data_IF_022277573066
#
_entry.id   IF_022277573066
#
_cell.length_a   1.000
_cell.length_b   1.000
_cell.length_c   1.000
_cell.angle_alpha   90.00
_cell.angle_beta   90.00
_cell.angle_gamma   90.00
#
_symmetry.space_group_name_H-M   'P 1'
#
loop_
_entity.id
_entity.type
_entity.pdbx_description
1 polymer ?
#
# COMPACT_ATOMS: atom_id res chain seq x y z
N UNK A 1 -69.33 27.82 117.50
CA UNK A 1 -68.97 27.86 116.64
C UNK A 1 -69.14 26.76 115.31
N UNK A 2 -69.69 27.29 114.84
CA UNK A 2 -70.04 25.99 113.85
C UNK A 2 -69.27 24.57 112.84
N UNK A 3 -68.84 23.52 113.27
CA UNK A 3 -68.35 22.48 112.73
C UNK A 3 -68.54 21.89 112.11
N UNK A 4 -70.05 22.46 110.83
CA UNK A 4 -69.97 21.86 109.52
C UNK A 4 -69.81 23.03 108.73
N UNK A 5 -69.37 24.41 109.02
CA UNK A 5 -68.53 25.33 108.21
C UNK A 5 -66.83 25.03 107.98
N UNK A 6 -66.71 24.53 109.61
CA UNK A 6 -65.02 24.18 109.37
C UNK A 6 -64.71 23.29 108.47
N UNK A 7 -65.62 21.66 108.22
CA UNK A 7 -65.54 20.85 107.76
C UNK A 7 -65.83 21.45 106.55
N UNK A 8 -66.38 22.19 105.81
CA UNK A 8 -66.66 22.51 104.32
C UNK A 8 -65.38 23.43 103.66
N UNK A 9 -65.10 24.12 104.78
CA UNK A 9 -63.48 25.04 104.39
C UNK A 9 -62.39 23.89 104.45
N UNK A 10 -62.31 22.57 105.32
CA UNK A 10 -60.88 21.94 105.05
C UNK A 10 -61.14 21.10 103.50
N UNK A 11 -62.23 20.60 103.63
CA UNK A 11 -62.64 20.10 101.86
C UNK A 11 -62.26 21.01 100.58
N UNK A 12 -62.98 22.29 100.93
CA UNK A 12 -62.45 23.34 99.72
C UNK A 12 -60.86 23.31 99.83
N UNK A 13 -60.30 23.68 101.15
CA UNK A 13 -59.04 23.61 100.89
C UNK A 13 -58.14 22.18 100.15
N UNK A 14 -58.80 21.28 100.77
CA UNK A 14 -58.27 19.90 100.11
C UNK A 14 -58.14 19.91 98.41
N UNK A 15 -59.22 20.15 98.24
CA UNK A 15 -59.69 20.68 96.54
C UNK A 15 -58.72 21.45 95.98
N UNK A 16 -58.59 22.34 96.41
CA UNK A 16 -57.43 23.46 95.70
C UNK A 16 -56.24 23.33 96.02
N UNK A 17 -55.80 22.41 97.07
CA UNK A 17 -54.35 21.94 97.58
C UNK A 17 -54.62 20.60 96.24
N UNK A 18 -55.34 19.80 95.60
CA UNK A 18 -55.14 18.71 94.43
C UNK A 18 -55.28 19.93 93.22
N UNK A 19 -55.77 20.50 92.91
CA UNK A 19 -55.98 21.95 92.21
C UNK A 19 -54.41 22.32 92.18
N UNK A 20 -53.85 22.81 92.79
CA UNK A 20 -52.47 23.48 92.79
C UNK A 20 -51.19 22.30 92.73
N UNK A 21 -51.53 21.18 92.77
CA UNK A 21 -50.53 20.03 92.07
C UNK A 21 -50.45 19.59 90.80
N UNK A 22 -51.75 19.65 90.30
CA UNK A 22 -52.50 19.36 89.01
C UNK A 22 -51.64 20.56 88.33
N UNK A 23 -51.69 21.79 88.81
CA UNK A 23 -51.07 23.26 87.86
C UNK A 23 -49.52 22.80 88.19
N UNK A 24 -49.01 22.37 89.51
CA UNK A 24 -47.22 22.27 89.55
C UNK A 24 -47.48 21.10 87.97
N UNK A 25 -47.56 20.25 87.81
CA UNK A 25 -47.64 19.37 86.87
C UNK A 25 -47.55 19.66 85.41
N UNK A 26 -48.57 20.80 85.29
CA UNK A 26 -48.52 21.62 83.85
C UNK A 26 -47.64 22.61 84.00
N UNK A 27 -47.05 22.97 85.02
CA UNK A 27 -45.80 24.16 84.61
C UNK A 27 -44.40 23.09 84.49
N UNK A 28 -44.59 21.65 84.96
CA UNK A 28 -42.98 21.18 84.80
C UNK A 28 -43.25 21.07 83.04
N UNK A 29 -44.47 20.14 82.79
CA UNK A 29 -44.75 19.73 81.69
C UNK A 29 -44.26 21.11 80.44
N UNK A 30 -45.25 22.54 80.71
CA UNK A 30 -44.50 23.75 79.85
C UNK A 30 -43.00 23.87 80.03
N UNK A 31 -42.10 23.56 80.94
CA UNK A 31 -40.73 23.53 80.68
C UNK A 31 -39.89 22.46 80.21
N UNK A 32 -40.10 21.36 80.30
CA UNK A 32 -40.12 20.66 79.57
C UNK A 32 -40.38 20.76 78.27
N UNK A 33 -41.56 21.42 77.31
CA UNK A 33 -41.53 21.86 76.11
C UNK A 33 -40.69 22.77 75.79
N UNK A 34 -40.47 24.22 76.45
CA UNK A 34 -39.72 24.95 76.06
C UNK A 34 -38.09 24.87 76.25
N UNK A 35 -38.00 23.44 76.67
CA UNK A 35 -36.64 23.35 76.45
C UNK A 35 -36.28 22.38 75.49
N UNK A 36 -37.38 21.52 75.12
CA UNK A 36 -37.33 20.97 73.87
C UNK A 36 -37.38 21.94 72.88
N UNK A 37 -38.27 23.05 72.95
CA UNK A 37 -38.28 23.78 71.38
C UNK A 37 -37.05 24.28 71.33
N UNK A 38 -36.03 24.69 72.55
CA UNK A 38 -35.30 25.69 72.64
C UNK A 38 -33.57 24.62 72.04
N UNK A 39 -33.89 23.37 72.11
CA UNK A 39 -32.56 22.28 71.31
C UNK A 39 -33.04 22.37 69.92
N UNK A 40 -34.75 22.14 69.55
CA UNK A 40 -34.76 22.48 68.16
C UNK A 40 -33.98 23.24 67.46
N UNK A 41 -34.69 24.39 67.94
CA UNK A 41 -34.27 26.16 67.48
C UNK A 41 -33.06 26.10 67.68
N UNK A 42 -31.99 25.73 68.42
CA UNK A 42 -30.64 25.79 68.59
C UNK A 42 -30.02 24.14 66.84
N UNK A 43 -30.51 23.23 67.04
CA UNK A 43 -30.72 22.14 66.11
C UNK A 43 -30.53 22.74 64.69
N UNK A 44 -31.73 23.13 64.59
CA UNK A 44 -32.24 24.39 63.36
C UNK A 44 -31.49 25.76 62.88
N UNK A 45 -30.76 26.21 63.97
CA UNK A 45 -29.65 27.14 63.74
C UNK A 45 -28.48 26.97 63.24
N UNK A 46 -27.64 25.47 63.74
CA UNK A 46 -26.89 24.57 63.43
C UNK A 46 -27.01 24.12 61.72
N UNK A 47 -27.82 23.62 61.83
CA UNK A 47 -28.02 23.41 60.05
C UNK A 47 -27.99 24.11 59.22
N UNK A 48 -28.64 25.62 59.21
CA UNK A 48 -28.68 26.22 58.94
C UNK A 48 -27.20 26.86 58.34
N UNK A 49 -26.44 27.09 59.11
CA UNK A 49 -24.56 26.98 59.15
C UNK A 49 -24.35 26.63 58.64
N UNK A 50 -24.14 24.70 58.53
CA UNK A 50 -23.98 23.84 57.76
C UNK A 50 -23.81 24.14 56.50
N UNK A 51 -25.45 24.32 56.09
CA UNK A 51 -26.10 24.36 54.71
C UNK A 51 -25.30 25.84 54.15
N UNK A 52 -24.94 27.12 55.36
CA UNK A 52 -24.00 27.75 54.27
C UNK A 52 -22.60 27.70 53.85
N UNK A 53 -22.46 26.84 54.44
CA UNK A 53 -20.69 26.42 54.74
C UNK A 53 -20.66 25.50 53.66
N UNK A 54 -21.64 24.38 53.23
CA UNK A 54 -21.77 23.54 52.41
C UNK A 54 -22.40 24.60 50.80
N UNK A 55 -23.15 25.68 50.80
CA UNK A 55 -23.48 26.05 49.65
C UNK A 55 -22.13 27.09 49.23
N UNK A 56 -21.27 27.35 49.96
CA UNK A 56 -20.07 28.27 49.53
C UNK A 56 -18.69 26.88 49.24
N UNK A 57 -18.82 26.20 49.25
CA UNK A 57 -18.20 24.83 49.22
C UNK A 57 -18.64 24.33 47.52
N UNK A 58 -19.82 24.55 47.23
CA UNK A 58 -20.42 24.37 45.91
C UNK A 58 -20.33 25.25 45.28
N UNK A 59 -19.99 26.78 45.45
CA UNK A 59 -19.79 27.48 44.53
C UNK A 59 -18.18 27.83 44.14
N UNK A 60 -17.53 27.55 45.43
CA UNK A 60 -16.24 27.68 44.85
C UNK A 60 -15.73 26.16 44.15
N UNK A 61 -16.30 25.23 43.75
CA UNK A 61 -16.33 24.00 43.06
C UNK A 61 -16.87 23.98 41.89
N UNK A 62 -17.91 24.84 42.07
CA UNK A 62 -18.32 25.29 40.87
C UNK A 62 -17.73 26.38 39.66
N UNK A 63 -16.62 27.35 40.27
CA UNK A 63 -15.68 28.19 40.15
C UNK A 63 -14.66 27.43 39.41
N UNK A 64 -14.28 26.32 40.27
CA UNK A 64 -13.28 26.04 39.71
C UNK A 64 -13.39 24.73 38.26
N UNK A 65 -14.80 23.74 38.22
CA UNK A 65 -15.09 23.50 37.11
C UNK A 65 -14.93 24.54 35.95
N UNK A 66 -15.61 25.44 35.91
CA UNK A 66 -16.10 26.23 35.22
C UNK A 66 -14.29 26.71 34.39
N UNK A 67 -13.44 26.91 35.42
CA UNK A 67 -12.16 27.79 34.97
C UNK A 67 -11.57 26.71 34.00
N UNK A 68 -11.52 24.99 34.40
CA UNK A 68 -11.03 23.65 33.76
C UNK A 68 -11.67 23.76 32.31
N UNK A 69 -12.90 24.23 32.65
CA UNK A 69 -13.62 23.94 31.44
C UNK A 69 -13.20 24.80 29.73
N UNK A 70 -12.44 26.14 30.82
CA UNK A 70 -12.12 26.97 29.87
C UNK A 70 -10.78 26.74 29.03
N UNK A 71 -10.02 26.14 30.00
CA UNK A 71 -8.66 25.85 29.34
C UNK A 71 -9.61 24.19 28.51
N UNK A 72 -10.11 23.62 28.87
CA UNK A 72 -10.38 22.57 27.50
C UNK A 72 -10.93 23.13 26.71
N UNK A 73 -11.47 23.98 26.64
CA UNK A 73 -11.97 24.78 25.66
C UNK A 73 -10.66 25.29 24.77
N UNK A 74 -9.86 25.99 25.06
CA UNK A 74 -7.89 26.55 24.11
C UNK A 74 -7.54 25.48 23.90
N UNK A 75 -7.26 24.40 24.40
CA UNK A 75 -6.65 23.37 23.80
C UNK A 75 -7.34 22.50 22.52
N UNK A 76 -8.86 22.70 22.71
CA UNK A 76 -9.65 22.09 21.52
C UNK A 76 -9.29 23.02 20.64
N UNK A 77 -9.24 24.44 20.70
CA UNK A 77 -9.37 25.34 19.71
C UNK A 77 -7.49 25.02 18.77
N UNK A 78 -6.61 24.81 20.07
CA UNK A 78 -5.17 24.62 19.43
C UNK A 78 -5.07 23.23 18.36
N UNK A 79 -6.09 22.35 18.98
CA UNK A 79 -6.26 21.20 18.15
C UNK A 79 -6.74 21.36 16.92
N UNK A 80 -7.84 21.95 16.72
CA UNK A 80 -8.63 22.26 15.44
C UNK A 80 -7.44 22.82 14.57
N UNK A 81 -6.70 23.95 15.23
CA UNK A 81 -5.80 24.60 14.21
C UNK A 81 -4.43 24.23 13.76
N UNK A 82 -3.80 22.82 14.39
CA UNK A 82 -2.91 21.87 14.55
C UNK A 82 -3.35 20.64 13.08
N UNK A 83 -4.68 20.51 13.59
CA UNK A 83 -5.11 19.30 12.17
C UNK A 83 -5.33 20.31 11.01
N UNK A 84 -5.43 21.52 11.02
CA UNK A 84 -5.34 22.31 10.05
C UNK A 84 -4.36 22.81 8.95
N UNK A 85 -3.11 22.87 9.93
CA UNK A 85 -1.68 22.85 9.54
C UNK A 85 -0.99 21.51 9.57
N UNK A 86 -1.59 20.74 9.99
CA UNK A 86 -1.26 19.10 9.14
C UNK A 86 -1.71 19.32 7.99
N UNK A 87 -2.80 19.14 7.65
CA UNK A 87 -3.71 18.58 6.55
C UNK A 87 -2.82 19.87 5.40
N UNK A 88 -2.97 20.83 5.57
CA UNK A 88 -2.20 21.89 4.45
C UNK A 88 -0.67 21.65 4.46
N UNK A 89 0.29 21.09 5.36
CA UNK A 89 1.62 20.67 4.80
C UNK A 89 1.83 19.04 4.35
N UNK A 90 0.66 17.82 4.64
CA UNK A 90 0.68 16.96 3.71
C UNK A 90 0.05 16.92 2.65
N UNK A 91 -1.00 17.81 2.09
CA UNK A 91 -1.43 18.20 1.00
C UNK A 91 -0.64 18.85 0.08
N UNK A 92 0.12 19.63 0.21
CA UNK A 92 1.73 20.29 -0.01
C UNK A 92 2.60 19.62 -0.40
N UNK A 93 2.83 18.67 0.70
CA UNK A 93 4.26 17.35 0.53
C UNK A 93 3.76 16.76 -0.87
N UNK A 94 2.63 16.05 -1.06
CA UNK A 94 1.79 15.16 -2.05
C UNK A 94 1.59 15.61 -3.23
N UNK A 95 1.17 16.69 -3.19
CA UNK A 95 1.25 17.50 -4.40
C UNK A 95 2.85 18.01 -5.13
N UNK A 96 3.61 18.13 -4.59
CA UNK A 96 4.75 18.46 -4.67
C UNK A 96 5.53 16.79 -5.03
N UNK A 97 5.16 15.63 -4.69
CA UNK A 97 5.96 14.41 -4.94
C UNK A 97 5.00 14.11 -6.15
N UNK A 98 4.00 13.83 -5.99
CA UNK A 98 2.98 13.89 -7.59
C UNK A 98 3.41 14.68 -9.07
N UNK A 99 4.07 16.07 -8.82
CA UNK A 99 4.31 16.98 -9.92
C UNK A 99 6.34 16.22 -10.14
N UNK A 100 7.01 15.94 -9.00
CA UNK A 100 7.98 15.06 -9.26
C UNK A 100 7.63 13.83 -9.98
N UNK A 101 6.83 13.01 -9.62
CA UNK A 101 7.30 11.79 -10.30
C UNK A 101 6.47 12.17 -11.62
N UNK A 102 5.51 13.20 -12.08
CA UNK A 102 5.20 13.39 -13.61
C UNK A 102 6.05 13.35 -14.51
N UNK A 103 6.95 15.22 -13.51
CA UNK A 103 7.86 15.19 -14.64
C UNK A 103 8.85 13.66 -15.05
N UNK A 104 9.16 13.04 -13.41
CA UNK A 104 10.26 12.23 -13.72
C UNK A 104 9.08 11.04 -15.13
N UNK A 105 8.56 10.74 -15.08
CA UNK A 105 7.46 9.98 -15.92
C UNK A 105 7.77 10.87 -17.51
N UNK A 106 7.58 11.56 -17.68
CA UNK A 106 7.44 12.35 -19.02
C UNK A 106 8.72 12.42 -19.29
N UNK A 107 9.85 12.72 -18.93
CA UNK A 107 11.52 12.54 -19.10
C UNK A 107 11.67 10.82 -19.65
N UNK A 108 11.35 10.27 -18.98
CA UNK A 108 11.55 9.02 -19.50
C UNK A 108 10.94 8.40 -20.69
N UNK A 109 9.32 8.58 -20.87
CA UNK A 109 8.73 8.67 -22.16
C UNK A 109 10.26 9.58 -23.35
N UNK A 110 10.12 10.52 -23.02
CA UNK A 110 10.90 11.34 -24.08
C UNK A 110 11.80 10.22 -24.42
N UNK A 111 12.65 10.44 -23.42
CA UNK A 111 14.05 8.94 -23.78
C UNK A 111 13.80 8.02 -24.65
N UNK A 112 12.63 7.14 -24.08
CA UNK A 112 12.00 5.87 -24.56
C UNK A 112 11.76 6.11 -26.41
N UNK A 113 10.67 7.42 -26.70
CA UNK A 113 10.31 8.05 -27.89
C UNK A 113 11.49 8.15 -28.59
N UNK A 114 13.06 8.93 -27.89
CA UNK A 114 13.91 8.50 -28.90
C UNK A 114 14.56 7.92 -29.54
N UNK A 115 14.76 6.73 -28.31
CA UNK A 115 15.49 5.27 -28.52
C UNK A 115 14.69 4.84 -29.38
N UNK A 116 13.46 4.81 -29.99
CA UNK A 116 12.66 4.08 -30.89
C UNK A 116 12.73 4.93 -32.35
N UNK A 117 12.90 5.99 -32.14
CA UNK A 117 12.80 7.08 -33.35
C UNK A 117 14.29 6.79 -34.02
N UNK A 118 15.09 6.40 -33.32
CA UNK A 118 16.55 6.22 -33.79
C UNK A 118 16.85 4.93 -34.02
N UNK A 119 15.92 3.90 -33.83
CA UNK A 119 15.51 2.60 -34.05
C UNK A 119 14.90 1.97 -35.70
N UNK A 120 13.96 3.46 -35.29
CA UNK A 120 13.09 3.53 -37.22
C UNK A 120 13.85 3.77 -38.16
N UNK A 121 15.20 5.06 -38.04
CA UNK A 121 16.11 5.43 -38.81
C UNK A 121 16.83 4.29 -38.81
N UNK A 122 17.36 3.43 -38.04
CA UNK A 122 18.56 2.56 -37.89
C UNK A 122 17.57 1.36 -39.38
N UNK A 123 16.95 1.10 -39.24
CA UNK A 123 15.76 0.08 -40.09
C UNK A 123 15.65 0.30 -41.15
N UNK A 124 15.06 1.49 -41.57
CA UNK A 124 14.89 2.71 -43.01
C UNK A 124 16.62 2.28 -43.60
N UNK A 125 17.43 2.35 -43.24
CA UNK A 125 18.81 2.92 -43.62
C UNK A 125 19.43 1.78 -44.14
N UNK A 126 19.14 0.59 -42.86
CA UNK A 126 19.27 -1.04 -43.37
C UNK A 126 18.37 -1.36 -44.62
N UNK A 127 17.37 -1.19 -44.93
CA UNK A 127 16.29 -1.23 -45.51
C UNK A 127 16.63 -1.18 -46.75
N UNK A 128 16.96 0.47 -46.84
CA UNK A 128 17.93 1.07 -48.29
C UNK A 128 19.03 0.60 -48.58
N UNK A 129 19.81 -0.12 -48.03
CA UNK A 129 21.25 -0.12 -47.89
C UNK A 129 20.55 -1.61 -48.70
N UNK A 130 19.89 -2.65 -48.35
CA UNK A 130 19.18 -3.73 -49.10
C UNK A 130 18.90 -3.24 -50.58
N UNK A 131 17.90 -2.40 -50.87
CA UNK A 131 17.19 -1.64 -51.52
C UNK A 131 18.28 -1.87 -52.69
N UNK A 132 19.73 -0.78 -52.81
CA UNK A 132 20.23 -0.43 -53.49
C UNK A 132 21.20 -1.65 -53.69
N UNK A 133 21.65 -2.52 -53.22
CA UNK A 133 22.42 -3.66 -53.42
C UNK A 133 21.83 -4.60 -54.37
N UNK A 134 20.25 -4.93 -54.03
CA UNK A 134 19.29 -5.97 -55.35
C UNK A 134 19.21 -5.36 -56.57
N UNK A 135 18.97 -3.85 -56.35
CA UNK A 135 19.34 -2.82 -57.35
C UNK A 135 20.34 -2.91 -58.54
N UNK A 136 21.44 -2.95 -57.57
CA UNK A 136 23.25 -3.03 -58.36
C UNK A 136 23.24 -4.76 -58.90
N UNK A 137 22.76 -5.55 -58.28
CA UNK A 137 22.81 -7.35 -58.75
C UNK A 137 21.60 -7.34 -59.76
N UNK A 138 20.42 -6.80 -60.04
CA UNK A 138 19.46 -6.74 -60.92
C UNK A 138 20.05 -5.99 -62.58
N UNK A 139 20.47 -4.35 -61.59
CA UNK A 139 21.68 -3.66 -63.38
C UNK A 139 22.17 -4.85 -63.83
N UNK A 140 23.44 -5.67 -63.21
CA UNK A 140 24.43 -6.44 -63.87
C UNK A 140 23.96 -7.87 -64.23
N UNK A 141 22.76 -8.22 -63.73
CA UNK A 141 22.32 -9.80 -64.38
C UNK A 141 21.30 -8.88 -66.15
N UNK A 142 20.71 -7.79 -65.82
CA UNK A 142 20.42 -7.42 -67.49
C UNK A 142 21.47 -6.82 -68.08
N UNK A 143 22.70 -6.68 -67.82
CA UNK A 143 23.48 -6.42 -68.52
C UNK A 143 24.54 -7.73 -69.12
N UNK A 144 24.57 -8.63 -67.91
CA UNK A 144 24.91 -9.93 -68.88
C UNK A 144 23.54 -10.12 -69.70
N UNK A 145 22.68 -10.32 -69.42
CA UNK A 145 21.71 -10.96 -70.61
C UNK A 145 21.45 -10.28 -71.84
N UNK A 146 21.67 -8.33 -71.48
CA UNK A 146 21.92 -7.81 -73.00
C UNK A 146 23.25 -8.78 -73.84
N UNK A 147 24.58 -8.24 -72.80
CA UNK A 147 25.82 -9.18 -73.81
C UNK A 147 25.60 -10.16 -74.43
N UNK A 148 24.70 -10.94 -73.80
CA UNK A 148 24.97 -12.47 -74.33
C UNK A 148 23.52 -12.68 -75.53
N UNK A 149 22.72 -12.12 -75.44
CA UNK A 149 21.82 -11.50 -76.81
C UNK A 149 22.80 -10.82 -77.48
N UNK A 150 23.51 -9.78 -77.23
CA UNK A 150 24.41 -9.22 -78.61
C UNK A 150 25.22 -10.32 -79.36
N UNK A 151 25.91 -10.74 -78.46
CA UNK A 151 26.99 -11.94 -79.29
C UNK A 151 25.53 -12.90 -80.33
N UNK A 152 24.95 -13.26 -79.39
CA UNK A 152 23.77 -13.95 -80.91
C UNK A 152 23.32 -13.30 -81.55
N UNK A 153 23.00 -12.21 -81.80
CA UNK A 153 21.99 -11.43 -82.66
C UNK A 153 23.43 -11.31 -83.93
N UNK A 154 24.72 -10.88 -83.42
CA UNK A 154 25.76 -10.98 -84.16
C UNK A 154 25.95 -12.61 -84.51
N UNK A 155 26.29 -13.48 -84.41
CA UNK A 155 26.04 -14.79 -84.86
C UNK A 155 24.77 -14.76 -86.01
N UNK A 156 23.83 -14.70 -85.62
CA UNK A 156 22.79 -14.35 -86.43
C UNK A 156 22.70 -13.69 -87.70
N UNK A 157 23.22 -12.35 -87.43
CA UNK A 157 23.85 -11.19 -88.81
C UNK A 157 24.78 -11.74 -89.28
N UNK A 158 25.45 -12.41 -88.96
CA UNK A 158 26.51 -13.63 -90.09
C UNK A 158 25.56 -14.10 -90.72
N UNK A 159 25.12 -15.38 -90.16
CA UNK A 159 24.58 -16.37 -90.48
C UNK A 159 23.41 -15.91 -91.80
N UNK A 160 22.69 -14.41 -91.60
CA UNK A 160 21.58 -14.01 -92.02
C UNK A 160 22.57 -14.12 -93.88
N UNK A 161 23.92 -13.28 -93.50
CA UNK A 161 24.32 -12.28 -94.45
C UNK A 161 25.24 -13.70 -95.38
N UNK A 162 25.35 -14.74 -95.11
CA UNK A 162 25.42 -15.74 -95.29
C UNK A 162 24.79 -16.38 -96.42
N UNK A 163 23.38 -16.83 -95.66
CA UNK A 163 22.03 -17.63 -96.18
C UNK A 163 21.64 -16.11 -97.54
N UNK A 164 22.08 -14.86 -97.52
CA UNK A 164 21.83 -13.96 -98.54
C UNK A 164 22.46 -14.40 -99.74
N UNK A 165 24.07 -14.62 -98.64
CA UNK A 165 25.08 -14.63 -100.48
C UNK A 165 24.72 -15.98 -101.03
N UNK A 166 24.63 -17.07 -100.17
CA UNK A 166 23.38 -18.19 -100.79
C UNK A 166 22.52 -17.77 -101.87
N UNK A 167 21.67 -17.06 -101.29
CA UNK A 167 19.92 -16.47 -101.66
C UNK A 167 20.99 -15.54 -103.73
N UNK A 168 21.80 -15.13 -102.82
CA UNK A 168 22.11 -14.11 -104.08
C UNK A 168 22.96 -14.72 -105.25
N UNK A 169 23.80 -16.21 -104.84
CA UNK A 169 24.14 -16.57 -106.15
C UNK A 169 23.28 -18.13 -106.40
N UNK A 170 22.34 -18.72 -105.74
CA UNK A 170 21.19 -18.97 -106.55
C UNK A 170 20.29 -17.79 -107.25
N UNK A 171 20.27 -16.84 -107.20
CA UNK A 171 19.37 -15.99 -107.27
C UNK A 171 20.15 -15.56 -109.15
N UNK A 172 21.65 -15.25 -108.72
CA UNK A 172 22.30 -14.88 -110.22
C UNK A 172 22.39 -16.12 -110.89
N UNK A 173 22.14 -17.48 -110.57
CA UNK A 173 22.00 -18.78 -111.22
C UNK A 173 20.67 -18.84 -112.16
N UNK A 174 19.63 -17.91 -111.58
CA UNK A 174 18.12 -18.23 -111.78
C UNK A 174 17.71 -16.76 -113.05
N UNK A 175 18.53 -15.71 -112.22
CA UNK A 175 18.79 -14.71 -113.40
C UNK A 175 19.11 -14.42 -114.58
N UNK A 176 19.97 -15.34 -114.39
CA UNK A 176 20.72 -15.61 -115.94
C UNK A 176 19.55 -16.68 -116.92
N UNK A 177 18.08 -16.58 -115.97
CA UNK A 177 17.39 -17.48 -116.77
C UNK A 177 16.16 -16.86 -116.82
N UNK A 178 15.89 -16.33 -116.17
CA UNK A 178 14.45 -15.32 -115.96
C UNK A 178 14.03 -14.17 -115.30
N UNK A 179 13.55 -13.24 -116.20
CA UNK A 179 13.97 -11.77 -116.16
C UNK A 179 12.45 -11.47 -115.57
N UNK A 180 12.60 -9.94 -114.67
CA UNK A 180 11.70 -8.85 -114.32
C UNK A 180 10.51 -9.76 -113.60
N UNK A 181 10.08 -9.15 -112.29
CA UNK A 181 8.47 -8.27 -111.68
C UNK A 181 8.63 -7.93 -110.19
N UNK A 182 8.09 -6.70 -110.08
CA UNK A 182 8.13 -5.72 -108.94
C UNK A 182 7.53 -5.85 -108.07
N UNK A 183 7.72 -5.37 -107.17
CA UNK A 183 6.57 -4.81 -106.20
C UNK A 183 6.50 -5.14 -104.24
N UNK A 184 6.37 -4.67 -103.50
CA UNK A 184 6.51 -4.82 -101.68
C UNK A 184 4.93 -4.82 -101.57
N UNK A 185 5.12 -5.21 -100.06
CA UNK A 185 3.96 -4.47 -98.98
C UNK A 185 4.93 -4.36 -97.41
N UNK A 186 4.02 -3.11 -97.17
CA UNK A 186 4.43 -2.78 -96.23
C UNK A 186 3.57 -2.98 -94.35
N UNK A 187 4.11 -3.20 -93.61
CA UNK A 187 3.30 -3.63 -92.14
C UNK A 187 3.49 -2.41 -90.90
N UNK A 188 2.01 -2.86 -90.80
CA UNK A 188 1.70 -1.53 -89.15
C UNK A 188 2.39 -2.05 -87.82
N UNK A 189 2.72 -1.22 -87.20
CA UNK A 189 2.94 -1.75 -85.70
C UNK A 189 2.30 -0.91 -84.92
N UNK A 190 1.89 -0.89 -83.29
CA UNK A 190 1.19 -0.14 -82.40
C UNK A 190 1.82 -0.15 -81.35
N UNK A 191 1.82 0.62 -80.49
CA UNK A 191 1.77 1.33 -78.88
C UNK A 191 2.92 0.98 -78.07
N UNK A 192 2.73 1.87 -77.48
CA UNK A 192 3.47 2.18 -76.05
C UNK A 192 3.24 3.76 -74.99
N UNK A 193 2.77 2.88 -74.10
CA UNK A 193 2.18 3.85 -72.70
C UNK A 193 3.35 3.67 -71.76
N UNK A 194 3.57 4.68 -71.36
CA UNK A 194 5.22 5.59 -70.34
C UNK A 194 3.99 5.75 -69.05
N UNK A 195 4.65 5.46 -67.45
CA UNK A 195 3.76 6.11 -66.43
C UNK A 195 5.16 6.37 -65.87
N UNK A 196 5.41 7.72 -65.04
CA UNK A 196 6.59 7.99 -64.86
C UNK A 196 5.99 8.38 -63.22
N UNK A 197 6.79 8.26 -61.87
CA UNK A 197 6.34 8.82 -60.99
C UNK A 197 8.06 8.70 -60.18
N UNK A 198 8.40 10.04 -59.53
CA UNK A 198 9.91 10.13 -58.89
C UNK A 198 9.49 10.40 -57.59
N UNK A 199 10.32 9.99 -56.66
CA UNK A 199 10.25 10.59 -55.33
C UNK A 199 12.28 10.78 -54.95
N UNK A 200 11.71 11.51 -54.13
CA UNK A 200 13.35 12.63 -53.83
C UNK A 200 13.39 12.17 -52.24
N UNK A 201 14.23 11.95 -51.24
CA UNK A 201 14.46 12.15 -49.96
C UNK A 201 15.73 13.18 -49.94
N UNK A 202 15.74 13.59 -48.39
CA UNK A 202 16.31 14.70 -48.00
C UNK A 202 17.07 14.38 -47.08
N UNK A 203 18.45 14.88 -46.71
CA UNK A 203 19.27 13.91 -45.62
C UNK A 203 19.78 15.09 -44.69
N UNK A 204 19.66 14.10 -43.22
CA UNK A 204 20.33 15.24 -41.86
C UNK A 204 21.15 14.15 -41.19
N UNK A 205 22.11 14.82 -40.38
CA UNK A 205 23.85 14.58 -39.63
C UNK A 205 22.86 14.02 -38.49
N UNK A 206 23.64 13.14 -37.80
CA UNK A 206 23.31 12.89 -36.46
C UNK A 206 25.03 12.52 -35.90
N UNK A 207 25.46 13.80 -34.78
CA UNK A 207 26.76 13.49 -34.04
C UNK A 207 26.62 14.16 -32.52
N UNK A 208 26.20 13.71 -31.94
CA UNK A 208 26.48 13.51 -29.98
C UNK A 208 25.87 12.35 -29.16
N UNK A 209 26.22 12.43 -28.29
CA UNK A 209 25.49 11.11 -27.32
C UNK A 209 26.26 10.58 -26.26
N UNK A 210 26.15 11.26 -25.34
CA UNK A 210 26.97 10.23 -23.87
C UNK A 210 26.34 9.24 -23.37
N UNK A 211 27.85 8.45 -23.09
CA UNK A 211 26.97 7.62 -22.15
C UNK A 211 26.34 7.15 -20.86
N UNK A 212 25.57 6.10 -20.27
CA UNK A 212 25.01 5.94 -19.36
C UNK A 212 25.81 4.98 -18.32
N UNK A 213 25.49 5.49 -17.00
CA UNK A 213 25.59 4.00 -16.28
C UNK A 213 24.71 3.69 -15.61
N UNK A 214 24.37 2.43 -14.88
CA UNK A 214 23.45 2.28 -14.07
C UNK A 214 22.68 2.54 -13.18
N UNK A 215 21.02 2.84 -12.58
CA UNK A 215 20.97 3.50 -11.44
C UNK A 215 20.52 2.32 -10.60
N UNK A 216 20.86 2.66 -9.37
CA UNK A 216 20.04 1.46 -8.10
C UNK A 216 18.67 1.97 -7.98
N UNK A 217 17.94 1.49 -7.54
CA UNK A 217 16.38 1.81 -7.33
C UNK A 217 16.62 1.47 -5.77
N UNK A 218 16.17 2.35 -4.70
CA UNK A 218 15.94 2.03 -3.25
C UNK A 218 14.44 1.39 -3.20
N UNK A 219 13.92 0.66 -2.68
CA UNK A 219 12.47 -0.08 -2.19
C UNK A 219 12.06 0.58 -1.12
N UNK A 220 10.69 1.11 -0.97
CA UNK A 220 9.69 1.35 -0.51
C UNK A 220 9.28 0.51 0.58
N UNK A 221 9.17 1.13 2.25
CA UNK A 221 8.97 -0.32 3.70
C UNK A 221 7.68 -0.85 2.83
N UNK A 222 6.78 -0.42 2.25
CA UNK A 222 5.85 -1.39 1.96
C UNK A 222 6.52 -2.39 1.30
N UNK A 223 7.00 -2.48 -0.23
CA UNK A 223 7.51 -3.53 -1.00
C UNK A 223 8.63 -4.50 -0.20
N UNK A 224 9.56 -3.97 0.68
CA UNK A 224 10.16 -4.46 1.86
C UNK A 224 9.45 -5.66 2.76
N UNK A 225 8.33 -4.84 2.97
CA UNK A 225 7.37 -5.94 3.60
C UNK A 225 7.08 -6.83 3.19
N UNK A 226 6.63 -6.74 1.58
CA UNK A 226 5.88 -7.84 0.97
C UNK A 226 6.89 -9.32 0.22
N UNK A 227 8.00 -8.73 0.36
CA UNK A 227 9.29 -9.47 -0.08
C UNK A 227 9.25 -10.27 0.76
N UNK A 228 9.51 -9.75 1.98
CA UNK A 228 10.00 -10.60 3.25
C UNK A 228 8.35 -12.05 3.45
N UNK A 229 7.71 -11.56 3.41
CA UNK A 229 6.68 -11.77 3.59
C UNK A 229 6.63 -13.16 2.37
N UNK A 230 6.79 -13.00 1.73
CA UNK A 230 6.87 -13.75 0.39
C UNK A 230 8.33 -14.85 0.75
N UNK A 231 9.21 -14.47 1.55
CA UNK A 231 10.60 -15.10 1.86
C UNK A 231 9.44 -15.74 3.01
N UNK A 232 8.97 -15.46 3.91
CA UNK A 232 8.41 -16.43 4.86
C UNK A 232 7.39 -17.42 4.49
N UNK A 233 6.61 -16.95 3.66
CA UNK A 233 5.89 -18.40 3.04
C UNK A 233 6.33 -19.30 2.30
N UNK A 234 7.50 -18.93 1.54
CA UNK A 234 8.10 -20.31 0.75
C UNK A 234 8.92 -21.33 1.87
N UNK A 235 8.88 -20.79 2.96
CA UNK A 235 9.78 -21.53 4.47
C UNK A 235 8.83 -22.70 4.57
N UNK A 236 7.55 -22.65 4.29
CA UNK A 236 5.99 -23.53 5.09
C UNK A 236 6.31 -24.19 3.87
N UNK A 237 6.23 -25.70 4.95
CA UNK A 237 6.57 -26.79 3.65
C UNK A 237 4.38 -26.76 3.48
N UNK A 238 4.16 -27.06 2.45
CA UNK A 238 2.90 -27.18 1.87
C UNK A 238 2.61 -28.48 2.44
N UNK A 239 3.39 -29.45 2.54
CA UNK A 239 2.58 -31.09 3.16
C UNK A 239 2.09 -30.98 4.43
N UNK A 240 2.51 -29.83 5.48
CA UNK A 240 2.01 -29.70 6.93
C UNK A 240 1.51 -28.15 6.90
N UNK A 241 1.43 -27.62 6.39
CA UNK A 241 0.94 -25.90 6.46
C UNK A 241 0.32 -25.86 5.44
N UNK A 242 -0.90 -25.27 5.69
CA UNK A 242 -1.81 -24.61 4.77
C UNK A 242 -1.96 -23.12 5.52
N UNK A 243 -1.89 -22.17 4.04
CA UNK A 243 -2.30 -20.74 4.72
C UNK A 243 -4.07 -20.52 4.09
N UNK A 244 -4.11 -20.21 5.18
CA UNK A 244 -5.67 -19.62 5.10
C UNK A 244 -6.00 -18.55 4.49
N UNK A 245 -5.27 -17.46 5.06
CA UNK A 245 -5.39 -15.84 4.64
C UNK A 245 -3.79 -15.07 4.57
N UNK A 246 -4.11 -13.86 3.61
CA UNK A 246 -2.98 -13.47 3.72
C UNK A 246 -3.42 -11.76 3.19
N UNK A 247 -3.42 -10.80 4.74
CA UNK A 247 -3.50 -9.34 4.87
C UNK A 247 -3.23 -8.33 3.66
N UNK A 248 -1.91 -9.27 3.16
CA UNK A 248 -1.56 -7.88 1.82
C UNK A 248 -2.33 -7.94 0.43
N UNK A 249 -3.18 -8.97 0.70
CA UNK A 249 -4.55 -9.49 -0.30
C UNK A 249 -6.06 -9.21 -0.44
N UNK A 250 -5.81 -9.00 0.74
CA UNK A 250 -7.03 -8.03 0.93
C UNK A 250 -7.45 -6.55 0.28
N UNK A 251 -8.22 -6.89 -0.49
CA UNK A 251 -8.05 -5.45 -1.29
C UNK A 251 -8.29 -3.68 -0.41
N UNK A 252 -7.42 -2.79 -1.08
CA UNK A 252 -7.28 -1.47 -0.44
C UNK A 252 -8.86 -0.71 -0.01
N UNK A 253 -9.80 -1.35 -0.65
CA UNK A 253 -10.91 -0.97 -0.86
C UNK A 253 -12.07 -0.62 0.29
N UNK A 254 -11.82 -1.20 1.49
CA UNK A 254 -12.62 -1.12 2.71
C UNK A 254 -11.96 -1.12 4.22
N UNK A 255 -11.08 -0.28 4.24
CA UNK A 255 -10.35 0.21 5.79
C UNK A 255 -11.36 1.03 5.83
N UNK A 256 -12.50 1.77 6.47
CA UNK A 256 -13.22 2.21 7.19
C UNK A 256 -12.39 2.62 8.61
N UNK A 257 -12.21 3.23 8.97
CA UNK A 257 -11.73 4.07 10.20
C UNK A 257 -12.02 3.48 11.32
N UNK A 258 -12.83 2.54 11.32
CA UNK A 258 -13.47 2.08 12.47
C UNK A 258 -13.55 0.81 13.06
N UNK A 259 -12.94 0.15 12.15
CA UNK A 259 -11.99 -1.08 12.76
C UNK A 259 -10.68 -1.24 13.56
N UNK A 260 -9.84 -0.55 14.33
CA UNK A 260 -9.14 -0.55 14.88
C UNK A 260 -8.20 -2.12 15.42
N UNK A 261 -8.98 -3.20 15.35
CA UNK A 261 -8.45 -4.35 15.60
C UNK A 261 -7.32 -4.92 14.38
N UNK A 262 -6.06 -4.62 14.76
CA UNK A 262 -5.02 -5.31 13.64
C UNK A 262 -5.12 -6.35 13.55
N UNK A 263 -5.18 -6.96 12.03
CA UNK A 263 -4.41 -8.48 11.11
C UNK A 263 -3.39 -8.86 10.94
N UNK A 264 -2.85 -9.84 11.27
CA UNK A 264 -1.73 -10.30 11.60
C UNK A 264 -1.82 -10.64 9.87
N UNK A 265 -0.34 -10.54 9.21
CA UNK A 265 -0.19 -10.56 7.80
C UNK A 265 -0.55 -11.96 7.27
N UNK A 266 -0.40 -13.34 7.93
CA UNK A 266 -0.64 -14.57 7.48
C UNK A 266 -1.22 -15.38 8.45
N UNK A 267 -2.14 -16.22 8.24
CA UNK A 267 -3.15 -17.30 8.91
C UNK A 267 -2.68 -18.68 8.37
N UNK A 268 -1.79 -19.52 9.53
CA UNK A 268 -1.33 -20.95 9.06
C UNK A 268 -2.40 -22.36 10.04
N UNK A 269 -2.63 -23.24 8.91
CA UNK A 269 -2.90 -23.85 9.67
C UNK A 269 -1.41 -25.06 9.49
N UNK A 270 -1.24 -26.02 10.49
CA UNK A 270 -0.38 -26.93 10.31
C UNK A 270 -1.16 -28.39 11.10
N UNK A 271 -1.08 -28.94 10.35
CA UNK A 271 -1.72 -30.21 9.93
C UNK A 271 -0.69 -31.80 10.43
N UNK A 272 -0.61 -32.40 11.38
CA UNK A 272 0.15 -33.86 10.88
C UNK A 272 -0.50 -34.59 11.56
N UNK A 273 -0.92 -35.72 10.40
CA UNK A 273 -1.71 -36.97 11.02
C UNK A 273 -3.03 -36.58 11.15
N UNK A 274 -4.00 -37.11 12.03
CA UNK A 274 -4.40 -36.19 12.48
C UNK A 274 -4.77 -35.19 13.79
N UNK A 275 -4.08 -34.59 13.84
CA UNK A 275 -3.76 -33.62 14.46
C UNK A 275 -4.07 -32.18 13.53
N UNK A 276 -4.60 -31.09 14.13
CA UNK A 276 -4.18 -30.04 13.28
C UNK A 276 -4.44 -28.78 14.28
N UNK A 277 -3.77 -28.19 14.13
CA UNK A 277 -3.41 -26.52 14.80
C UNK A 277 -3.39 -24.86 13.88
N UNK A 278 -3.64 -24.28 14.78
CA UNK A 278 -3.70 -22.54 13.88
C UNK A 278 -2.94 -21.74 14.92
N UNK A 279 -2.30 -21.32 13.78
CA UNK A 279 -1.34 -19.84 14.64
C UNK A 279 -1.34 -18.90 13.31
N UNK A 280 -1.31 -17.45 13.83
CA UNK A 280 -1.17 -16.45 12.88
C UNK A 280 0.43 -15.38 12.75
N UNK A 281 0.77 -15.28 11.87
CA UNK A 281 2.44 -14.69 11.76
C UNK A 281 1.89 -13.59 11.21
N UNK A 282 2.80 -12.21 11.86
CA UNK A 282 2.93 -11.02 11.70
C UNK A 282 4.71 -10.68 11.21
N UNK A 283 5.09 -10.28 9.50
CA UNK A 283 6.13 -10.70 9.21
C UNK A 283 6.81 -8.66 9.33
N UNK A 284 7.87 -8.82 9.84
CA UNK A 284 8.87 -7.50 10.23
C UNK A 284 10.28 -8.03 9.23
N UNK A 285 10.59 -7.29 8.47
CA UNK A 285 11.64 -7.31 8.12
C UNK A 285 12.70 -5.52 8.41
N UNK A 286 14.34 -5.84 8.74
CA UNK A 286 14.68 -4.67 9.49
C UNK A 286 16.13 -4.71 8.58
N UNK A 287 16.69 -3.85 8.20
CA UNK A 287 18.25 -3.69 7.60
C UNK A 287 19.25 -4.10 8.63
N UNK A 288 19.05 -4.26 10.00
CA UNK A 288 20.24 -3.83 11.01
C UNK A 288 18.89 -3.30 12.39
N UNK A 289 19.50 -3.85 13.11
CA UNK A 289 19.10 -3.86 14.60
C UNK A 289 19.43 -2.21 15.36
N UNK A 290 18.73 -1.55 15.72
CA UNK A 290 18.61 -0.10 16.41
C UNK A 290 19.12 -0.23 17.61
N UNK A 291 20.45 0.01 17.87
CA UNK A 291 20.91 0.06 19.46
C UNK A 291 20.64 -1.64 19.73
N UNK A 292 20.56 -2.19 20.94
CA UNK A 292 20.66 -3.27 21.48
C UNK A 292 19.34 -4.04 21.79
N UNK A 293 18.19 -2.92 21.10
CA UNK A 293 16.68 -3.94 21.04
C UNK A 293 16.05 -3.89 19.37
N UNK A 294 14.95 -4.57 19.49
CA UNK A 294 14.10 -4.61 18.57
C UNK A 294 12.55 -3.96 19.56
N UNK A 295 12.01 -2.49 19.02
CA UNK A 295 11.08 -2.57 19.61
C UNK A 295 9.81 -2.72 18.39
N UNK A 296 8.40 -2.86 19.14
CA UNK A 296 7.40 -3.33 18.63
C UNK A 296 6.41 -2.34 18.94
N UNK A 297 5.71 -1.57 17.68
CA UNK A 297 4.55 -0.53 18.05
C UNK A 297 3.44 -0.98 19.24
N UNK A 298 3.74 -0.31 20.25
CA UNK A 298 2.69 -0.60 21.63
C UNK A 298 1.24 -0.90 21.31
N UNK A 299 0.76 0.19 20.57
CA UNK A 299 -0.91 0.08 20.25
C UNK A 299 -0.90 -1.52 19.82
N UNK A 300 0.32 -1.83 18.50
CA UNK A 300 0.05 -3.05 18.10
C UNK A 300 0.02 -4.18 18.91
N UNK A 301 0.89 -4.46 19.84
CA UNK A 301 1.18 -5.06 20.87
C UNK A 301 -0.43 -5.61 21.38
N UNK A 302 -0.94 -4.51 21.82
CA UNK A 302 -2.19 -4.52 22.69
C UNK A 302 -3.49 -5.14 21.98
N UNK A 303 -3.09 -4.62 20.71
CA UNK A 303 -4.51 -5.02 20.09
C UNK A 303 -4.55 -6.05 19.11
N UNK A 304 -2.77 -7.54 19.53
CA UNK A 304 -2.66 -8.62 18.78
C UNK A 304 -2.99 -9.30 20.45
N UNK A 305 -2.63 -9.12 21.18
CA UNK A 305 -2.75 -9.32 22.72
C UNK A 305 -4.18 -9.61 22.58
N UNK A 306 -5.03 -8.62 22.58
CA UNK A 306 -6.48 -8.90 22.63
C UNK A 306 -7.15 -9.98 21.72
N UNK A 307 -6.50 -9.86 20.37
CA UNK A 307 -7.57 -10.99 19.44
C UNK A 307 -6.70 -12.16 19.64
N UNK A 308 -5.60 -12.44 20.31
CA UNK A 308 -5.25 -14.08 20.42
C UNK A 308 -5.66 -14.57 21.82
N UNK A 309 -6.55 -13.49 22.76
CA UNK A 309 -7.41 -13.72 24.01
C UNK A 309 -8.70 -13.90 23.22
N UNK A 310 -9.18 -13.83 22.27
CA UNK A 310 -10.63 -13.78 21.92
C UNK A 310 -10.61 -14.56 20.63
N UNK A 311 -9.55 -14.71 20.30
CA UNK A 311 -9.62 -15.84 18.70
C UNK A 311 -9.08 -17.34 19.43
N UNK A 312 -8.50 -17.38 20.44
CA UNK A 312 -7.57 -18.49 21.01
C UNK A 312 -6.00 -18.87 19.79
N UNK A 313 -6.05 -18.15 19.27
CA UNK A 313 -4.51 -18.17 18.05
C UNK A 313 -3.75 -17.91 18.39
N UNK A 314 -2.60 -18.89 18.49
CA UNK A 314 -1.21 -17.77 19.08
C UNK A 314 -0.81 -17.08 17.88
N UNK A 315 -0.05 -15.57 18.38
CA UNK A 315 0.55 -15.12 17.15
C UNK A 315 2.34 -14.91 17.34
N UNK A 316 2.70 -15.35 16.22
CA UNK A 316 4.19 -15.48 16.13
C UNK A 316 4.37 -14.29 15.11
N UNK A 317 5.91 -13.28 15.70
CA UNK A 317 6.46 -12.30 14.92
C UNK A 317 7.56 -13.24 14.26
N UNK A 318 7.76 -13.26 12.69
CA UNK A 318 8.95 -13.16 11.96
C UNK A 318 9.85 -12.20 12.06
N UNK A 319 10.77 -11.85 12.49
CA UNK A 319 11.94 -11.39 12.29
C UNK A 319 12.90 -11.11 11.50
N UNK A 320 13.05 -10.66 9.86
CA UNK A 320 14.01 -10.73 9.40
C UNK A 320 14.60 -9.55 9.48
N UNK A 321 16.19 -9.56 9.92
CA UNK A 321 17.28 -8.86 10.00
C UNK A 321 18.05 -9.09 8.73
N UNK A 322 19.00 -8.14 8.47
CA UNK A 322 20.05 -7.59 7.13
C UNK A 322 19.52 -8.46 5.77
N UNK A 323 20.75 -8.52 5.20
CA UNK A 323 20.99 -8.97 3.94
C UNK A 323 19.46 -7.78 2.94
N UNK A 324 18.92 -8.86 2.32
CA UNK A 324 17.55 -8.54 1.30
C UNK A 324 16.18 -8.82 1.83
N UNK A 325 15.42 -7.83 2.07
CA UNK A 325 13.84 -8.70 2.76
C UNK A 325 13.45 -10.03 1.86
N UNK A 326 13.88 -10.21 0.67
CA UNK A 326 13.67 -11.50 0.15
C UNK A 326 14.71 -12.35 0.33
N UNK A 327 16.01 -12.15 1.28
CA UNK A 327 16.83 -12.85 1.20
C UNK A 327 17.46 -12.29 2.91
N UNK A 328 17.00 -13.11 3.96
CA UNK A 328 17.04 -11.94 5.18
C UNK A 328 18.52 -12.74 5.41
N UNK A 329 19.37 -12.32 6.60
CA UNK A 329 20.77 -12.88 6.79
C UNK A 329 20.23 -13.51 7.57
N UNK A 330 19.90 -13.17 8.78
CA UNK A 330 18.75 -13.92 9.99
C UNK A 330 17.57 -13.63 10.05
N UNK A 331 16.75 -14.53 10.47
CA UNK A 331 15.47 -15.06 10.77
C UNK A 331 15.10 -15.11 12.43
N UNK A 332 14.32 -14.64 13.39
CA UNK A 332 13.81 -14.66 14.45
C UNK A 332 12.27 -15.03 14.59
N UNK A 333 11.93 -15.73 15.17
CA UNK A 333 10.33 -16.24 15.69
C UNK A 333 9.96 -16.06 16.68
N UNK A 334 9.59 -14.82 17.33
CA UNK A 334 8.66 -14.81 18.63
C UNK A 334 7.43 -14.87 18.82
N UNK A 335 7.32 -15.64 20.14
CA UNK A 335 5.81 -15.88 20.45
C UNK A 335 5.83 -14.66 20.74
N UNK A 336 4.50 -14.19 20.88
CA UNK A 336 3.79 -12.69 21.43
C UNK A 336 3.56 -12.72 22.46
N UNK A 337 3.89 -13.94 23.44
CA UNK A 337 3.43 -14.26 24.67
C UNK A 337 4.95 -13.91 25.57
N UNK A 338 6.00 -13.97 24.69
CA UNK A 338 7.43 -14.41 25.26
C UNK A 338 7.77 -12.43 25.23
N UNK A 339 7.22 -11.72 24.64
CA UNK A 339 7.46 -10.08 24.92
C UNK A 339 6.73 -9.51 26.25
N UNK A 340 7.23 -9.00 27.05
CA UNK A 340 7.30 -8.68 28.14
C UNK A 340 6.88 -7.16 28.18
N UNK A 341 7.43 -6.42 27.66
CA UNK A 341 7.40 -4.93 27.16
C UNK A 341 7.12 -4.94 25.80
N UNK A 342 6.77 -4.13 25.02
CA UNK A 342 6.90 -4.19 23.42
C UNK A 342 8.13 -4.11 22.72
N UNK A 343 9.14 -4.73 23.17
CA UNK A 343 10.57 -4.58 23.19
C UNK A 343 11.03 -5.77 23.43
N UNK A 344 12.15 -5.94 22.77
CA UNK A 344 13.01 -7.82 22.97
C UNK A 344 14.50 -7.04 22.65
N UNK A 345 15.24 -7.56 23.92
CA UNK A 345 16.94 -7.18 23.56
C UNK A 345 17.29 -7.88 22.86
N UNK A 346 18.94 -7.82 22.37
CA UNK A 346 19.15 -8.57 21.34
C UNK A 346 19.84 -10.29 22.12
N UNK A 347 20.19 -9.65 23.17
CA UNK A 347 20.27 -11.15 23.81
C UNK A 347 19.14 -12.34 24.10
N UNK A 348 18.02 -11.61 24.56
CA UNK A 348 16.54 -12.11 24.15
C UNK A 348 15.91 -12.71 22.49
N UNK A 349 16.64 -12.01 21.92
CA UNK A 349 16.23 -12.07 20.04
C UNK A 349 17.19 -13.32 19.84
N UNK A 350 18.36 -13.15 20.47
CA UNK A 350 19.06 -14.07 19.63
C UNK A 350 18.66 -16.07 20.39
N UNK A 351 17.50 -15.98 21.28
CA UNK A 351 16.59 -17.08 21.83
C UNK A 351 16.05 -17.50 20.80
N UNK A 352 15.17 -16.63 20.08
CA UNK A 352 14.42 -16.72 19.34
C UNK A 352 15.16 -17.09 17.64
N UNK A 353 16.16 -17.09 17.51
CA UNK A 353 17.17 -16.89 16.29
C UNK A 353 16.69 -18.23 15.09
N UNK A 354 16.33 -18.48 13.95
CA UNK A 354 15.95 -19.52 13.09
C UNK A 354 17.62 -19.78 12.36
N UNK A 355 17.67 -21.15 12.39
CA UNK A 355 18.98 -21.82 11.16
C UNK A 355 17.52 -21.84 10.01
N UNK A 356 18.24 -20.27 9.54
CA UNK A 356 17.61 -20.42 7.87
C UNK A 356 18.36 -21.40 6.66
N UNK A 357 19.33 -22.08 7.05
CA UNK A 357 19.26 -23.60 6.05
C UNK A 357 18.63 -24.99 6.46
N UNK A 358 17.54 -24.62 7.25
CA UNK A 358 16.98 -25.87 7.69
C UNK A 358 15.47 -25.97 7.27
N UNK A 359 14.19 -27.07 7.76
CA UNK A 359 12.73 -26.46 7.38
C UNK A 359 12.45 -25.91 8.65
N UNK A 360 11.36 -25.04 8.73
CA UNK A 360 11.08 -25.13 9.94
C UNK A 360 10.08 -25.82 10.51
N UNK A 361 9.65 -26.01 11.72
CA UNK A 361 8.86 -26.85 12.31
C UNK A 361 7.93 -26.61 13.74
N UNK A 362 6.98 -26.86 13.38
CA UNK A 362 6.03 -26.41 14.44
C UNK A 362 5.11 -27.40 15.59
N UNK A 363 5.64 -27.10 16.91
CA UNK A 363 5.58 -28.19 17.67
C UNK A 363 4.07 -27.31 18.84
N UNK A 364 3.19 -28.00 17.97
CA UNK A 364 1.50 -28.21 18.31
C UNK A 364 1.02 -28.02 19.84
N UNK A 365 1.76 -28.62 20.60
CA UNK A 365 1.52 -29.23 21.73
C UNK A 365 2.07 -27.62 22.45
N UNK A 366 3.41 -27.64 22.64
CA UNK A 366 4.12 -26.14 23.25
C UNK A 366 3.69 -25.33 22.18
N UNK A 367 2.82 -24.93 21.60
CA UNK A 367 2.69 -23.78 21.15
C UNK A 367 4.06 -22.88 20.34
N UNK A 368 5.56 -23.67 19.89
CA UNK A 368 6.50 -23.05 19.55
C UNK A 368 7.37 -23.59 18.72
N UNK A 369 7.85 -22.76 17.84
CA UNK A 369 8.63 -23.18 16.33
C UNK A 369 9.94 -23.70 16.93
N UNK A 370 10.45 -24.91 16.55
CA UNK A 370 11.76 -25.77 17.29
C UNK A 370 12.38 -25.93 15.59
N UNK A 371 13.38 -25.78 15.62
CA UNK A 371 14.91 -25.94 14.25
C UNK A 371 14.81 -27.54 14.43
N UNK A 372 14.77 -28.53 13.37
CA UNK A 372 15.54 -29.71 13.27
C UNK A 372 16.38 -29.68 12.43
#
# INVERSE_FOLDING_TARGET
MDLERLNNVVKEIEEQSHELKNYNGIFLEIRKIKDEVAASLQSLNDNNHDLKKLSNDVNKSIHLINQELKKINVISQEINTLEKRLNTKINTSFEKQKSEIESSVRLELDIINTKIDKKILELELSIQKKLDSLRESLDKSVMEIASTNKEGFKSLKQFIILLFIVVLAVSAGLYFKIGNIDTAPTIVAPSNLSSDSVIVTPKVNSEDRPKIEALKVDLSAFEKGALFEEYVLKKFDKRYFKIRSLSSHQNVEIKTESNRTPSPDIEVTFSVKDQSSKFTVECLWRKEVWGEEVSFNESLIEGYKSSEIYKNIPLFFFVGIGGQPSSPKEVFVINLKDLQNNKLSEKSLNNHKLDISRGWFYLADEKKFKLH
#
